data_IF_222921677117
#
_entry.id   IF_222921677117
#
_cell.length_a   1.000
_cell.length_b   1.000
_cell.length_c   1.000
_cell.angle_alpha   90.00
_cell.angle_beta   90.00
_cell.angle_gamma   90.00
#
_symmetry.space_group_name_H-M   'P 1'
#
loop_
_entity.id
_entity.type
_entity.pdbx_description
1 polymer ?
#
# COMPACT_ATOMS: atom_id res chain seq x y z
N UNK A 1 0.09 -17.15 -8.28
CA UNK A 1 -0.87 -16.10 -7.30
C UNK A 1 -0.69 -14.74 -7.45
N UNK A 2 -0.34 -13.62 -7.65
CA UNK A 2 0.20 -12.07 -7.51
C UNK A 2 -0.89 -11.21 -6.67
N UNK A 3 -1.05 -11.84 -5.67
CA UNK A 3 -1.51 -10.70 -4.18
C UNK A 3 -1.79 -9.64 -4.49
N UNK A 4 -2.28 -8.63 -5.65
CA UNK A 4 -2.67 -7.31 -5.97
C UNK A 4 -3.85 -7.23 -6.03
N UNK A 5 -5.09 -7.60 -5.17
CA UNK A 5 -6.70 -8.36 -5.16
C UNK A 5 -7.25 -6.55 -4.82
N UNK A 6 -6.94 -5.95 -4.44
CA UNK A 6 -7.70 -4.77 -3.40
C UNK A 6 -7.24 -3.56 -3.62
N UNK A 7 -6.27 -3.04 -3.63
CA UNK A 7 -5.75 -1.63 -4.22
C UNK A 7 -5.08 -1.48 -5.34
N UNK A 8 -4.97 -0.80 -6.26
CA UNK A 8 -4.83 -0.75 -7.66
C UNK A 8 -3.86 -0.04 -7.40
N UNK A 9 -2.71 -0.82 -8.00
CA UNK A 9 -0.98 0.32 -7.75
C UNK A 9 -0.53 0.29 -6.58
N UNK A 10 -0.86 -0.45 -5.66
CA UNK A 10 -0.52 -0.64 -4.32
C UNK A 10 1.20 -0.87 -4.11
N UNK A 11 1.68 -1.53 -5.21
CA UNK A 11 3.31 -1.66 -5.29
C UNK A 11 3.61 -0.34 -5.41
N UNK A 12 3.36 0.71 -6.42
CA UNK A 12 3.76 2.08 -6.54
C UNK A 12 3.33 2.83 -4.84
N UNK A 13 2.75 2.75 -4.73
CA UNK A 13 1.98 3.65 -3.68
C UNK A 13 2.63 3.14 -2.57
N UNK A 14 3.09 1.94 -2.51
CA UNK A 14 3.78 1.66 -1.10
C UNK A 14 5.23 1.65 -1.27
N UNK A 15 5.96 2.07 -2.43
CA UNK A 15 7.42 1.74 -2.82
C UNK A 15 8.08 2.60 -1.99
N UNK A 16 7.52 4.27 -1.43
CA UNK A 16 7.97 5.32 -0.78
C UNK A 16 8.09 4.87 0.48
N UNK A 17 7.17 4.30 0.98
CA UNK A 17 7.52 3.60 2.55
C UNK A 17 8.46 2.67 2.60
N UNK A 18 7.92 1.37 1.83
CA UNK A 18 9.00 0.69 1.91
C UNK A 18 10.51 0.68 1.62
N UNK A 19 10.80 1.74 0.76
CA UNK A 19 12.27 2.69 0.70
C UNK A 19 12.65 2.89 1.94
N UNK A 20 11.66 3.69 2.29
CA UNK A 20 12.36 3.91 4.29
C UNK A 20 12.54 2.66 5.19
N UNK A 21 12.01 1.53 4.87
CA UNK A 21 12.82 0.63 6.07
C UNK A 21 14.36 -0.60 4.96
N UNK A 22 14.40 0.18 4.43
CA UNK A 22 15.42 -0.36 3.72
C UNK A 22 16.97 0.01 4.71
N UNK A 23 18.06 -1.16 4.86
CA UNK A 23 18.75 -0.63 6.01
C UNK A 23 20.33 -0.04 5.37
N UNK A 24 20.30 0.92 6.24
CA UNK A 24 21.32 1.98 5.88
C UNK A 24 21.23 3.15 5.14
N UNK A 25 20.04 3.51 5.16
CA UNK A 25 19.14 4.96 4.57
C UNK A 25 18.90 5.58 6.25
N UNK A 26 18.60 6.71 6.52
CA UNK A 26 18.06 7.76 7.06
C UNK A 26 16.52 7.82 6.73
N UNK A 27 15.83 7.44 7.91
CA UNK A 27 14.37 6.80 7.91
C UNK A 27 13.36 8.70 8.02
N UNK A 28 13.61 9.32 6.46
CA UNK A 28 13.38 10.44 6.16
C UNK A 28 11.63 10.30 5.67
N UNK A 29 10.86 11.10 6.92
CA UNK A 29 9.30 10.75 6.72
C UNK A 29 9.33 11.68 5.63
N UNK A 30 9.30 11.88 4.38
CA UNK A 30 8.88 12.83 3.49
C UNK A 30 7.42 13.09 2.55
N UNK A 31 7.23 14.66 2.56
CA UNK A 31 5.49 14.65 2.16
C UNK A 31 5.21 13.80 1.17
N UNK A 32 5.79 12.91 0.32
CA UNK A 32 5.62 12.24 -0.57
C UNK A 32 5.09 10.79 -0.05
N UNK A 33 6.02 10.36 1.11
CA UNK A 33 6.01 9.18 2.42
C UNK A 33 4.54 9.72 2.92
N UNK A 34 3.77 10.69 3.34
CA UNK A 34 2.72 10.98 3.87
C UNK A 34 1.80 11.08 2.90
N UNK A 35 1.95 11.72 1.97
CA UNK A 35 0.78 11.35 0.53
C UNK A 35 0.74 9.84 0.33
N UNK A 36 1.86 9.36 0.16
CA UNK A 36 1.53 7.60 -0.02
C UNK A 36 0.55 6.88 1.18
N UNK A 37 1.22 6.92 2.36
CA UNK A 37 0.19 6.50 2.99
C UNK A 37 -1.09 6.89 3.30
N UNK A 38 -0.88 8.10 3.55
CA UNK A 38 -2.58 8.81 3.29
C UNK A 38 -3.73 7.87 2.44
N UNK A 39 -3.19 7.83 1.20
CA UNK A 39 -3.43 7.22 -0.14
C UNK A 39 -3.89 5.81 -0.03
N UNK A 40 -2.74 5.46 0.51
CA UNK A 40 -2.98 4.00 1.03
C UNK A 40 -4.30 3.56 1.89
N UNK A 41 -4.39 4.44 3.21
CA UNK A 41 -5.02 4.28 4.07
C UNK A 41 -6.69 4.71 3.45
N UNK A 42 -6.51 5.32 2.26
CA UNK A 42 -7.99 5.82 1.84
C UNK A 42 -8.26 4.47 0.95
N UNK A 43 -7.40 3.87 0.28
CA UNK A 43 -7.38 2.88 -0.61
C UNK A 43 -7.86 1.79 0.23
N UNK A 44 -7.58 1.25 1.15
CA UNK A 44 -7.68 0.19 2.33
C UNK A 44 -9.02 0.51 3.24
N UNK A 45 -9.03 1.75 3.34
CA UNK A 45 -10.85 1.99 4.07
C UNK A 45 -12.23 1.88 2.58
N UNK A 46 -11.77 2.22 1.80
CA UNK A 46 -12.15 2.24 0.30
C UNK A 46 -12.75 1.28 -0.22
N UNK A 47 -11.66 0.46 -0.60
CA UNK A 47 -12.22 -1.38 -0.85
C UNK A 47 -12.45 -2.07 -0.19
N UNK A 48 -13.72 -2.56 -0.66
CA UNK A 48 -14.88 -3.84 -0.51
C UNK A 48 -14.10 -4.56 0.39
N UNK A 49 -13.98 -4.66 1.43
CA UNK A 49 -13.93 -5.73 2.52
C UNK A 49 -14.24 -7.15 1.62
N UNK A 50 -12.99 -7.81 1.00
CA UNK A 50 -12.98 -8.86 0.62
C UNK A 50 -14.17 -9.87 0.74
N UNK A 51 -15.23 -10.08 -0.16
CA UNK A 51 -16.20 -11.09 -0.62
C UNK A 51 -15.11 -12.27 -0.91
N UNK A 52 -15.97 -13.57 0.48
CA UNK A 52 -15.69 -14.53 0.31
C UNK A 52 -15.34 -15.22 -0.95
N UNK A 53 -14.12 -15.56 -1.75
CA UNK A 53 -14.53 -16.50 -2.74
C UNK A 53 -15.20 -17.37 -3.03
N UNK A 54 -16.35 -17.61 -3.75
CA UNK A 54 -17.61 -18.48 -3.76
C UNK A 54 -17.02 -20.04 -3.52
N UNK A 55 -17.41 -21.03 -3.41
CA UNK A 55 -16.49 -21.98 -4.01
C UNK A 55 -17.74 -22.73 -4.66
N UNK A 56 -17.31 -22.93 -6.39
CA UNK A 56 -17.71 -23.76 -7.14
C UNK A 56 -17.24 -24.77 -6.90
#
# INVERSE_FOLDING_TARGET
VTSNRFVQDFSWIAHPITSLQRKGKNLIWSDRCEKAFRTLKECLTTTPILAMPDPQ
#
